data_IF_786299209280
#
_entry.id   IF_786299209280
#
_cell.length_a   1.000
_cell.length_b   1.000
_cell.length_c   1.000
_cell.angle_alpha   90.00
_cell.angle_beta   90.00
_cell.angle_gamma   90.00
#
_symmetry.space_group_name_H-M   'P 1'
#
loop_
_entity.id
_entity.type
_entity.pdbx_description
1 polymer ?
#
# COMPACT_ATOMS: atom_id res chain seq x y z
N UNK A 1 -5.66 -10.67 1.68
CA UNK A 1 -6.88 -10.39 -0.17
C UNK A 1 -6.13 -10.23 -1.24
N UNK A 2 -5.36 -9.06 -1.54
CA UNK A 2 -4.24 -8.92 -2.40
C UNK A 2 -3.29 -9.59 -2.56
N UNK A 3 -2.76 -10.23 -1.46
CA UNK A 3 -1.38 -10.19 -1.85
C UNK A 3 -1.56 -12.19 -2.07
N UNK A 4 -2.19 -12.75 -1.24
CA UNK A 4 -2.94 -14.33 -1.79
C UNK A 4 -3.42 -14.16 -3.22
N UNK A 5 -4.24 -13.07 -3.56
CA UNK A 5 -4.75 -13.21 -4.87
C UNK A 5 -3.26 -13.17 -6.10
N UNK A 6 -2.55 -12.16 -5.82
CA UNK A 6 -1.25 -12.15 -6.51
C UNK A 6 -0.14 -12.95 -6.84
N UNK A 7 -0.04 -14.12 -6.28
CA UNK A 7 0.91 -15.21 -5.91
C UNK A 7 1.81 -14.83 -4.39
N UNK A 8 1.13 -14.24 -3.66
CA UNK A 8 1.89 -13.83 -2.41
C UNK A 8 2.95 -12.77 -2.85
N UNK A 9 2.54 -11.77 -3.57
CA UNK A 9 3.72 -10.98 -3.31
C UNK A 9 2.15 -9.36 -3.79
N UNK A 10 2.69 -8.16 -3.43
CA UNK A 10 2.35 -7.08 -2.59
C UNK A 10 2.64 -6.85 -4.53
N UNK A 11 1.17 -6.29 -5.24
CA UNK A 11 1.45 -5.08 -6.07
C UNK A 11 1.86 -3.81 -5.99
N UNK A 12 2.52 -3.33 -6.89
CA UNK A 12 3.19 -1.97 -6.74
C UNK A 12 3.50 -1.84 -8.18
N UNK A 13 2.41 -0.21 -7.83
CA UNK A 13 2.58 0.64 -9.45
C UNK A 13 4.12 0.68 -9.98
N UNK A 14 4.30 0.15 -11.21
CA UNK A 14 5.47 0.27 -12.29
C UNK A 14 6.37 1.26 -11.85
N UNK A 15 6.40 2.67 -12.14
CA UNK A 15 6.36 3.73 -12.47
C UNK A 15 6.93 4.38 -10.90
N UNK A 16 6.25 3.84 -9.73
CA UNK A 16 7.32 3.88 -8.52
C UNK A 16 8.18 3.41 -7.88
N UNK A 17 8.69 1.93 -8.78
CA UNK A 17 9.98 1.29 -8.56
C UNK A 17 10.99 1.78 -8.76
N UNK A 18 11.03 3.12 -9.76
CA UNK A 18 12.39 3.66 -10.13
C UNK A 18 12.66 4.43 -8.94
N UNK A 19 11.82 5.00 -7.91
CA UNK A 19 11.75 6.01 -6.95
C UNK A 19 11.99 5.07 -5.87
N UNK A 20 11.87 4.00 -5.51
CA UNK A 20 11.77 3.26 -4.17
C UNK A 20 12.77 1.75 -4.25
N UNK A 21 13.28 1.02 -5.67
CA UNK A 21 13.78 -0.10 -5.51
C UNK A 21 15.47 -0.11 -5.68
N UNK A 22 16.22 -0.69 -5.50
CA UNK A 22 17.74 -0.94 -5.87
C UNK A 22 18.02 -1.36 -7.17
N UNK A 23 18.87 -0.52 -8.05
CA UNK A 23 19.23 -0.85 -9.03
C UNK A 23 18.68 -2.77 -9.62
N UNK A 24 19.04 -3.44 -8.92
CA UNK A 24 18.89 -5.14 -8.97
C UNK A 24 17.53 -5.31 -9.00
N UNK A 25 16.89 -5.01 -7.83
CA UNK A 25 15.39 -4.76 -7.68
C UNK A 25 14.38 -4.56 -8.88
N UNK A 26 14.94 -3.37 -9.51
CA UNK A 26 14.81 -2.99 -10.70
C UNK A 26 14.80 -3.55 -12.21
N UNK A 27 15.96 -4.71 -12.08
CA UNK A 27 16.00 -5.28 -13.74
C UNK A 27 15.45 -6.70 -12.94
N UNK A 28 14.95 -7.29 -11.74
CA UNK A 28 13.93 -8.18 -11.54
C UNK A 28 12.59 -7.64 -12.22
N UNK A 29 12.18 -6.24 -11.87
CA UNK A 29 10.78 -6.19 -12.32
C UNK A 29 10.90 -6.02 -13.43
N UNK A 30 11.81 -5.80 -13.71
CA UNK A 30 12.14 -5.30 -15.40
C UNK A 30 11.49 -6.32 -16.91
N UNK A 31 12.03 -7.69 -15.84
CA UNK A 31 11.95 -9.48 -16.57
C UNK A 31 10.59 -9.73 -16.40
N UNK A 32 9.52 -8.91 -15.00
CA UNK A 32 8.41 -9.37 -14.93
C UNK A 32 8.75 -10.42 -13.58
N UNK A 33 10.31 -10.16 -13.08
CA UNK A 33 10.01 -10.97 -11.86
C UNK A 33 9.72 -10.11 -9.99
N UNK A 34 8.98 -11.06 -9.56
CA UNK A 34 8.56 -9.90 -8.39
C UNK A 34 10.27 -9.86 -7.40
N UNK A 35 10.17 -8.44 -6.77
CA UNK A 35 11.23 -8.08 -6.56
C UNK A 35 10.99 -8.03 -4.37
N UNK A 36 11.75 -8.82 -3.94
CA UNK A 36 11.25 -8.77 -2.35
C UNK A 36 10.19 -9.62 -2.47
N UNK A 37 8.95 -8.78 -1.64
CA UNK A 37 7.69 -8.68 -1.43
C UNK A 37 6.89 -8.08 -2.05
N UNK A 38 7.66 -7.84 -3.50
CA UNK A 38 6.71 -6.50 -4.36
C UNK A 38 6.57 -7.42 -5.68
N UNK A 39 5.58 -7.49 -6.54
CA UNK A 39 5.49 -7.37 -7.81
C UNK A 39 5.34 -6.23 -8.72
N UNK A 40 4.98 -5.98 -10.22
CA UNK A 40 4.96 -4.66 -10.72
C UNK A 40 3.26 -5.10 -10.85
N UNK A 41 2.39 -4.41 -10.90
CA UNK A 41 0.78 -4.15 -11.39
C UNK A 41 1.15 -4.34 -12.98
N UNK A 42 0.12 -5.14 -13.53
CA UNK A 42 0.21 -5.19 -15.18
C UNK A 42 -1.65 -6.16 -15.18
N UNK A 43 -1.84 -6.06 -16.36
CA UNK A 43 -3.46 -6.30 -16.76
C UNK A 43 -4.00 -7.89 -16.02
N UNK A 44 -3.17 -8.17 -15.67
CA UNK A 44 -3.79 -9.89 -14.52
C UNK A 44 -3.67 -9.45 -13.22
N UNK A 45 -2.97 -7.67 -12.82
CA UNK A 45 -3.09 -7.45 -11.56
C UNK A 45 -4.70 -8.01 -10.42
N UNK A 46 -5.16 -8.60 -9.74
CA UNK A 46 -6.33 -8.91 -8.78
C UNK A 46 -6.22 -7.57 -8.01
N UNK A 47 -7.61 -7.30 -7.96
CA UNK A 47 -7.68 -5.87 -7.14
C UNK A 47 -6.50 -4.77 -7.24
N UNK A 48 -6.49 -4.14 -8.70
CA UNK A 48 -5.46 -3.38 -8.69
C UNK A 48 -5.72 -1.73 -7.50
N UNK A 49 -6.90 -1.50 -7.24
CA UNK A 49 -7.05 -0.55 -6.61
C UNK A 49 -6.92 -0.24 -5.15
N UNK A 50 -6.38 -1.74 -4.79
CA UNK A 50 -5.89 -1.59 -3.51
C UNK A 50 -4.39 -2.52 -3.19
N UNK A 51 -4.08 -2.39 -4.23
CA UNK A 51 -2.64 -2.46 -4.34
C UNK A 51 -2.01 -0.87 -4.08
N UNK A 52 -0.59 -1.43 -4.10
CA UNK A 52 0.19 0.26 -3.88
C UNK A 52 0.33 0.85 -5.33
N UNK A 53 -1.07 1.78 -5.68
CA UNK A 53 -0.95 2.57 -6.45
C UNK A 53 -1.06 4.29 -6.98
N UNK A 54 -0.79 4.27 -5.55
CA UNK A 54 -0.50 6.14 -5.11
C UNK A 54 0.50 6.07 -4.50
N UNK A 55 1.28 7.69 -4.80
CA UNK A 55 2.34 7.94 -3.56
C UNK A 55 2.35 9.08 -2.65
N UNK A 56 2.53 8.55 -1.84
CA UNK A 56 2.34 9.48 -0.01
C UNK A 56 3.02 10.66 -0.65
N UNK A 57 2.19 11.85 -0.60
CA UNK A 57 2.77 13.38 -0.51
C UNK A 57 4.11 13.27 -0.07
N UNK A 58 4.69 14.69 -0.18
CA UNK A 58 6.47 14.42 -0.04
C UNK A 58 6.50 14.72 1.47
N UNK A 59 5.65 15.01 2.04
CA UNK A 59 5.79 15.61 3.57
C UNK A 59 5.18 14.36 4.62
N UNK A 60 4.99 12.97 4.23
CA UNK A 60 4.91 12.01 4.59
C UNK A 60 6.22 10.76 4.72
N UNK A 61 6.68 10.63 5.52
CA UNK A 61 8.06 10.14 5.59
C UNK A 61 8.32 8.68 5.80
N UNK A 62 6.86 8.00 6.32
CA UNK A 62 6.93 6.40 6.50
C UNK A 62 6.54 5.64 5.60
N UNK A 63 5.76 5.63 4.68
CA UNK A 63 5.75 5.02 3.53
C UNK A 63 5.38 5.75 2.10
N UNK A 64 6.48 5.32 1.30
CA UNK A 64 6.83 6.12 -0.10
C UNK A 64 5.45 5.97 -0.60
N UNK A 65 4.33 5.18 -0.89
CA UNK A 65 3.18 4.36 -1.63
C UNK A 65 1.91 4.17 -0.65
N UNK A 66 0.59 4.06 -1.45
CA UNK A 66 -0.81 3.14 -0.33
C UNK A 66 -1.31 3.20 -1.12
N UNK A 67 -2.57 2.61 -0.98
CA UNK A 67 -3.63 2.31 -1.71
C UNK A 67 -4.94 2.63 -1.42
N UNK A 68 -6.15 2.69 -2.03
CA UNK A 68 -7.60 2.84 -1.78
C UNK A 68 -7.98 2.23 0.08
N UNK A 69 -7.55 0.92 0.23
CA UNK A 69 -7.62 0.16 1.29
C UNK A 69 -7.02 0.87 2.68
N UNK A 70 -5.74 1.47 2.61
CA UNK A 70 -5.22 2.36 3.91
C UNK A 70 -5.75 3.74 4.04
N UNK A 71 -6.54 4.47 3.24
CA UNK A 71 -7.51 5.22 3.73
C UNK A 71 -8.22 5.09 4.10
N UNK A 72 -9.05 3.87 3.56
CA UNK A 72 -10.25 3.57 4.52
C UNK A 72 -10.22 3.39 5.88
N UNK A 73 -8.95 2.25 5.94
CA UNK A 73 -8.48 1.89 7.28
C UNK A 73 -8.15 3.62 8.12
N UNK A 74 -7.29 4.17 7.50
CA UNK A 74 -7.16 5.14 8.36
C UNK A 74 -8.21 6.54 8.82
N UNK A 75 -9.49 6.41 7.71
CA UNK A 75 -9.74 7.17 7.96
C UNK A 75 -10.95 6.35 8.87
N UNK A 76 -11.31 4.86 8.69
CA UNK A 76 -12.17 4.28 9.74
C UNK A 76 -11.55 4.42 11.21
N UNK A 77 -10.11 4.47 11.37
CA UNK A 77 -9.04 4.43 12.39
C UNK A 77 -9.50 5.45 12.97
N UNK A 78 -9.47 7.16 12.30
CA UNK A 78 -9.68 8.80 12.77
C UNK A 78 -10.50 7.98 13.92
N UNK A 79 -12.12 7.99 12.93
CA UNK A 79 -13.53 7.95 13.27
C UNK A 79 -13.48 7.15 14.53
N UNK A 80 -12.92 5.94 14.67
CA UNK A 80 -13.09 5.01 15.62
C UNK A 80 -12.05 5.85 17.03
N UNK A 81 -11.13 6.20 16.55
CA UNK A 81 -10.40 6.84 18.06
C UNK A 81 -10.99 7.92 18.40
N UNK A 82 -11.53 8.78 17.56
CA UNK A 82 -12.31 10.04 17.74
C UNK A 82 -13.84 9.93 18.77
N UNK A 83 -14.73 8.79 18.27
CA UNK A 83 -15.55 7.95 19.04
C UNK A 83 -15.46 7.56 20.22
N UNK A 84 -13.94 6.80 20.62
CA UNK A 84 -13.68 6.42 21.80
C UNK A 84 -13.02 7.67 22.56
N UNK A 85 -12.48 8.83 21.80
CA UNK A 85 -11.99 9.98 23.08
C UNK A 85 -13.55 10.68 23.15
N UNK A 86 -14.40 10.69 22.14
CA UNK A 86 -15.55 11.53 22.98
C UNK A 86 -16.23 10.41 24.06
N UNK A 87 -16.19 9.54 24.44
CA UNK A 87 -17.14 8.82 25.34
C UNK A 87 -16.27 9.71 26.83
N UNK A 88 -16.84 9.71 27.38
CA UNK A 88 -16.04 11.31 28.55
C UNK A 88 -15.78 9.48 29.37
N UNK A 89 -14.29 10.13 29.98
CA UNK A 89 -13.93 8.90 31.14
C UNK A 89 -15.04 9.69 32.47
N UNK A 90 -15.94 9.15 32.61
CA UNK A 90 -17.06 9.64 33.90
C UNK A 90 -18.60 9.23 33.09
N UNK A 91 -18.99 8.01 33.71
CA UNK A 91 -19.63 7.69 34.15
C UNK A 91 -20.06 6.07 34.40
N UNK A 92 -19.34 6.07 36.02
CA UNK A 92 -20.01 5.34 36.99
C UNK A 92 -19.00 5.34 38.38
#
# INVERSE_FOLDING_TARGET
MVIYANSGYMPLKREYFEMIATPEELELINQGLPAYNYIATGPDTAFYYLSDIFLMPHWIFITRVFSIGDVLITIGGCVFVWRCLKKPAGDS
#
